data_IF_564908338926
#
_entry.id   IF_564908338926
#
_cell.length_a   1.000
_cell.length_b   1.000
_cell.length_c   1.000
_cell.angle_alpha   90.00
_cell.angle_beta   90.00
_cell.angle_gamma   90.00
#
_symmetry.space_group_name_H-M   'P 1'
#
loop_
_entity.id
_entity.type
_entity.pdbx_description
1 polymer ?
#
# COMPACT_ATOMS: atom_id res chain seq x y z
N UNK A 1 -17.17 -9.60 19.95
CA UNK A 1 -16.28 -10.17 19.12
C UNK A 1 -16.88 -10.41 17.72
N UNK A 2 -17.23 -10.07 16.58
CA UNK A 2 -17.73 -9.90 15.66
C UNK A 2 -16.87 -9.96 14.38
N UNK A 3 -16.64 -10.83 13.80
CA UNK A 3 -15.43 -10.84 12.52
C UNK A 3 -16.77 -11.58 10.99
N UNK A 4 -17.72 -10.33 10.89
CA UNK A 4 -18.13 -11.15 9.74
C UNK A 4 -17.44 -11.76 8.33
N UNK A 5 -17.70 -13.08 8.49
CA UNK A 5 -16.84 -13.83 7.96
C UNK A 5 -17.53 -13.05 5.86
N UNK A 6 -16.16 -12.61 5.79
CA UNK A 6 -16.70 -12.83 3.91
C UNK A 6 -17.02 -13.84 3.05
N UNK A 7 -17.99 -13.39 3.05
CA UNK A 7 -18.60 -14.44 1.66
C UNK A 7 -17.34 -15.62 1.17
N UNK A 8 -17.23 -17.15 1.96
CA UNK A 8 -16.19 -17.44 1.53
C UNK A 8 -16.38 -18.19 -0.07
N UNK A 9 -17.56 -17.94 -1.08
CA UNK A 9 -17.99 -18.37 -2.20
C UNK A 9 -17.13 -16.87 -3.44
N UNK A 10 -16.30 -16.59 -4.36
CA UNK A 10 -16.06 -15.56 -4.83
C UNK A 10 -15.43 -14.35 -3.82
N UNK A 11 -14.45 -14.40 -2.87
CA UNK A 11 -14.55 -13.38 -2.31
C UNK A 11 -13.90 -12.09 -2.91
N UNK A 12 -14.52 -10.81 -3.06
CA UNK A 12 -13.59 -9.55 -3.49
C UNK A 12 -12.58 -9.28 -2.96
N UNK A 13 -12.40 -9.52 -1.55
CA UNK A 13 -11.58 -9.15 -0.47
C UNK A 13 -11.00 -10.27 -0.04
N UNK A 14 -9.10 -10.43 -0.15
CA UNK A 14 -8.51 -11.37 0.30
C UNK A 14 -8.19 -10.79 1.67
N UNK A 15 -7.67 -12.07 1.64
CA UNK A 15 -6.81 -12.07 3.27
C UNK A 15 -7.19 -11.59 4.34
N UNK A 16 -6.31 -11.42 5.68
CA UNK A 16 -6.68 -10.48 6.76
C UNK A 16 -6.37 -9.08 7.30
N UNK A 17 -6.56 -8.68 5.65
CA UNK A 17 -5.45 -7.14 5.71
C UNK A 17 -4.32 -7.13 5.95
N UNK A 18 -3.60 -5.97 5.32
CA UNK A 18 -2.38 -5.16 6.39
C UNK A 18 -1.90 -4.01 6.12
N UNK A 19 -1.79 -3.80 7.16
CA UNK A 19 -1.71 -2.54 8.38
C UNK A 19 -0.46 -2.49 8.50
N UNK A 20 0.75 -1.31 8.47
CA UNK A 20 1.43 -0.50 8.94
C UNK A 20 1.42 0.65 9.30
N UNK A 21 2.33 1.42 10.58
CA UNK A 21 1.96 2.69 11.17
C UNK A 21 3.25 3.28 10.37
N UNK A 22 3.46 4.20 9.61
CA UNK A 22 4.38 5.38 8.88
C UNK A 22 4.16 6.26 9.69
N UNK A 23 5.45 7.20 10.13
CA UNK A 23 5.19 8.54 10.84
C UNK A 23 6.23 9.36 10.45
N UNK A 24 6.75 9.07 9.51
CA UNK A 24 8.51 9.89 9.49
C UNK A 24 8.55 9.91 7.89
N UNK A 25 8.91 10.67 7.27
CA UNK A 25 9.04 10.75 5.47
C UNK A 25 10.16 9.70 4.94
N UNK A 26 11.17 9.04 5.99
CA UNK A 26 11.93 8.11 5.01
C UNK A 26 10.97 6.52 5.47
N UNK A 27 10.52 6.51 6.50
CA UNK A 27 9.69 4.93 6.00
C UNK A 27 8.47 5.24 5.64
N UNK A 28 8.13 6.67 5.14
CA UNK A 28 6.99 6.48 3.40
C UNK A 28 7.99 6.46 2.13
N UNK A 29 8.78 7.11 2.13
CA UNK A 29 9.60 6.91 1.09
C UNK A 29 10.19 5.54 0.68
N UNK A 30 10.45 5.00 2.19
CA UNK A 30 11.27 3.61 1.70
C UNK A 30 9.95 2.64 1.45
N UNK A 31 8.48 2.73 2.19
CA UNK A 31 7.67 2.14 1.85
C UNK A 31 7.34 2.40 0.08
N UNK A 32 7.44 3.44 -0.15
CA UNK A 32 7.00 3.94 -1.69
C UNK A 32 7.48 2.90 -2.78
N UNK A 33 9.54 2.68 -2.31
CA UNK A 33 10.19 2.17 -3.12
C UNK A 33 10.03 0.58 -3.18
N UNK A 34 9.35 -0.16 -2.01
CA UNK A 34 8.88 -1.28 -1.48
C UNK A 34 7.66 -1.70 -2.61
N UNK A 35 6.96 -0.97 -2.91
CA UNK A 35 5.32 -0.99 -3.51
C UNK A 35 5.70 -1.09 -4.87
N UNK A 36 6.56 0.15 -5.16
CA UNK A 36 7.39 0.07 -6.89
C UNK A 36 7.72 -1.05 -7.50
N UNK A 37 8.91 -1.88 -6.89
CA UNK A 37 9.05 -2.95 -6.47
C UNK A 37 8.54 -3.84 -6.75
N UNK A 38 7.24 -4.11 -6.46
CA UNK A 38 6.66 -5.52 -6.02
C UNK A 38 6.22 -6.18 -7.51
N UNK A 39 5.33 -4.96 -8.84
CA UNK A 39 5.52 -5.79 -10.03
C UNK A 39 6.90 -6.31 -10.33
N UNK A 40 8.43 -5.75 -10.04
CA UNK A 40 9.32 -6.30 -10.66
C UNK A 40 9.52 -7.56 -9.99
N UNK A 41 9.31 -7.66 -8.50
CA UNK A 41 9.89 -8.51 -7.92
C UNK A 41 8.95 -10.23 -8.15
N UNK A 42 7.68 -9.67 -9.00
CA UNK A 42 6.70 -10.67 -9.41
C UNK A 42 6.98 -10.81 -10.68
N UNK A 43 7.98 -10.48 -11.55
CA UNK A 43 8.22 -10.57 -12.86
C UNK A 43 6.87 -9.79 -13.62
N UNK A 44 6.70 -8.65 -13.61
CA UNK A 44 5.51 -7.97 -14.30
C UNK A 44 6.56 -6.66 -14.40
N UNK A 45 5.51 -5.89 -15.27
CA UNK A 45 5.94 -4.91 -15.65
C UNK A 45 5.88 -3.47 -14.31
N UNK A 46 6.39 -2.16 -14.76
CA UNK A 46 6.64 -1.35 -13.66
C UNK A 46 4.84 -0.90 -13.71
N UNK A 47 4.31 0.20 -12.89
CA UNK A 47 2.71 0.24 -12.95
C UNK A 47 2.71 2.13 -12.55
N UNK A 48 2.15 2.75 -13.65
CA UNK A 48 1.58 3.68 -13.48
C UNK A 48 0.46 4.02 -13.48
N UNK A 49 -0.15 5.11 -12.88
CA UNK A 49 -1.87 5.39 -12.99
C UNK A 49 -2.24 6.72 -12.88
N UNK A 50 -2.56 7.43 -13.54
CA UNK A 50 -3.26 9.07 -14.05
C UNK A 50 -3.77 9.30 -12.38
N UNK A 51 -4.29 8.70 -11.93
CA UNK A 51 -4.97 8.71 -10.51
C UNK A 51 -4.28 8.93 -9.03
N UNK A 52 -2.58 8.70 -9.30
CA UNK A 52 -1.66 8.59 -8.83
C UNK A 52 -0.78 9.61 -8.93
N UNK A 53 -0.93 10.73 -7.48
CA UNK A 53 -0.04 11.54 -7.26
C UNK A 53 1.14 11.18 -6.65
N UNK A 54 2.33 11.45 -7.28
CA UNK A 54 3.39 11.30 -6.00
C UNK A 54 3.69 12.09 -5.12
N UNK A 55 4.26 11.22 -4.37
CA UNK A 55 4.24 12.11 -2.54
C UNK A 55 5.83 12.92 -3.02
N UNK A 56 5.30 14.35 -2.49
CA UNK A 56 5.97 15.29 -1.86
C UNK A 56 6.53 15.65 -0.93
N UNK A 57 6.80 14.50 -0.39
CA UNK A 57 7.66 14.54 1.17
C UNK A 57 6.95 15.41 2.36
N UNK A 58 5.43 15.23 2.39
CA UNK A 58 4.76 15.83 3.37
C UNK A 58 4.73 15.01 4.63
N UNK A 59 4.50 15.87 5.57
CA UNK A 59 4.60 14.76 6.93
C UNK A 59 3.03 15.66 8.05
N UNK A 60 2.06 15.01 7.85
CA UNK A 60 1.14 15.85 9.19
C UNK A 60 2.51 16.63 10.26
N UNK A 61 2.07 17.68 10.35
CA UNK A 61 2.52 18.39 12.18
C UNK A 61 3.72 18.75 11.75
N UNK A 62 4.65 18.22 10.64
CA UNK A 62 6.10 19.12 10.41
C UNK A 62 5.61 20.14 9.53
N UNK A 63 6.18 21.23 10.21
CA UNK A 63 6.58 22.95 9.20
C UNK A 63 7.78 22.65 8.31
#
# INVERSE_FOLDING_TARGET
>A
RFRARRGAVHPVWGGPGWKVFLNNQRDVERTIRYIEDNPLKARMAPQSWEFVTSYDGWIPGLR
#
